data_IF_927366808870
#
_entry.id   IF_927366808870
#
_cell.length_a   1.000
_cell.length_b   1.000
_cell.length_c   1.000
_cell.angle_alpha   90.00
_cell.angle_beta   90.00
_cell.angle_gamma   90.00
#
_symmetry.space_group_name_H-M   'P 1'
#
loop_
_entity.id
_entity.type
_entity.pdbx_description
1 polymer ?
#
# COMPACT_ATOMS: atom_id res chain seq x y z
N UNK A 1 -65.48 14.60 44.38
CA UNK A 1 -63.73 14.72 43.86
C UNK A 1 -63.53 13.63 43.26
N UNK A 2 -64.15 13.38 42.21
CA UNK A 2 -63.24 11.85 42.30
C UNK A 2 -61.99 11.76 41.48
N UNK A 3 -60.63 11.25 42.36
CA UNK A 3 -59.35 10.34 41.86
C UNK A 3 -59.34 9.30 40.78
N UNK A 4 -59.14 10.00 39.33
CA UNK A 4 -58.80 9.18 38.40
C UNK A 4 -57.23 8.77 38.76
N UNK A 5 -57.49 7.21 38.68
CA UNK A 5 -55.79 6.77 38.82
C UNK A 5 -55.77 6.28 37.35
N UNK A 6 -53.82 7.46 36.85
CA UNK A 6 -53.45 6.80 35.90
C UNK A 6 -52.38 5.55 36.07
N UNK A 7 -52.71 4.27 35.12
CA UNK A 7 -52.11 3.06 35.14
C UNK A 7 -51.01 3.59 34.22
N UNK A 8 -49.50 3.57 34.55
CA UNK A 8 -48.31 3.88 33.58
C UNK A 8 -47.94 2.30 33.60
N UNK A 9 -48.23 2.14 31.98
CA UNK A 9 -47.77 0.73 31.54
C UNK A 9 -46.18 1.02 30.98
N UNK A 10 -45.17 0.10 31.73
CA UNK A 10 -44.03 0.04 31.95
C UNK A 10 -43.75 -0.73 30.43
N UNK A 11 -43.68 -0.24 29.37
CA UNK A 11 -43.07 -1.05 28.04
C UNK A 11 -41.43 -1.30 28.02
N UNK A 12 -41.03 -2.28 28.31
CA UNK A 12 -39.82 -3.02 28.21
C UNK A 12 -39.52 -2.67 26.57
N UNK A 13 -38.38 -2.12 26.40
CA UNK A 13 -38.08 -2.06 24.54
C UNK A 13 -36.92 -3.11 24.96
N UNK A 14 -37.05 -4.18 24.65
CA UNK A 14 -35.44 -5.25 24.59
C UNK A 14 -34.88 -4.78 23.39
N UNK A 15 -34.08 -4.12 23.33
CA UNK A 15 -32.52 -3.80 22.66
C UNK A 15 -31.83 -4.97 22.03
N UNK A 16 -32.33 -6.56 22.44
CA UNK A 16 -31.78 -7.43 21.52
C UNK A 16 -32.45 -8.24 20.26
N UNK A 17 -33.29 -7.53 20.00
CA UNK A 17 -33.51 -8.10 18.53
C UNK A 17 -33.37 -7.30 17.69
N UNK A 18 -32.13 -6.38 17.46
CA UNK A 18 -31.73 -5.98 16.17
C UNK A 18 -30.21 -6.49 15.72
N UNK A 19 -29.85 -7.29 15.89
CA UNK A 19 -28.56 -7.92 15.51
C UNK A 19 -28.85 -9.52 14.79
N UNK A 20 -29.14 -9.31 13.50
CA UNK A 20 -29.16 -10.46 12.81
C UNK A 20 -27.56 -9.92 12.03
N UNK A 21 -27.08 -11.80 12.00
CA UNK A 21 -26.12 -11.92 11.11
C UNK A 21 -26.24 -11.31 9.72
N UNK A 22 -24.95 -11.26 9.01
CA UNK A 22 -25.25 -10.77 7.60
C UNK A 22 -25.24 -11.53 6.78
N UNK A 23 -25.05 -12.57 6.96
CA UNK A 23 -25.87 -14.19 6.32
C UNK A 23 -27.22 -14.36 6.32
N UNK A 24 -28.10 -13.57 6.91
CA UNK A 24 -29.50 -13.80 6.89
C UNK A 24 -30.25 -13.05 6.06
N UNK A 25 -29.60 -11.78 5.57
CA UNK A 25 -29.70 -10.69 4.35
C UNK A 25 -29.48 -11.26 3.04
N UNK A 26 -29.08 -12.49 2.51
CA UNK A 26 -28.51 -12.91 1.70
C UNK A 26 -29.26 -13.66 0.88
N UNK A 27 -30.21 -15.15 2.24
CA UNK A 27 -30.55 -15.96 1.99
C UNK A 27 -32.39 -15.63 1.10
N UNK A 28 -32.71 -14.61 1.55
CA UNK A 28 -33.65 -14.62 0.87
C UNK A 28 -34.19 -13.44 0.03
N UNK A 29 -33.16 -13.46 -0.89
CA UNK A 29 -33.87 -13.29 -2.07
C UNK A 29 -34.08 -14.10 -3.62
N UNK A 30 -35.57 -13.12 -3.36
CA UNK A 30 -36.38 -14.43 -4.52
C UNK A 30 -35.47 -14.36 -5.74
N UNK A 31 -35.09 -16.09 -6.06
CA UNK A 31 -34.92 -16.20 -7.32
C UNK A 31 -35.80 -15.75 -8.75
N UNK A 32 -35.40 -14.70 -9.14
CA UNK A 32 -35.76 -14.56 -10.19
C UNK A 32 -35.27 -15.12 -11.58
N UNK A 33 -35.83 -16.23 -12.37
CA UNK A 33 -35.49 -17.13 -13.23
C UNK A 33 -34.46 -16.00 -14.63
N UNK A 34 -33.37 -16.30 -14.66
CA UNK A 34 -32.37 -15.24 -16.22
C UNK A 34 -32.71 -16.70 -16.90
N UNK A 35 -33.46 -16.35 -18.08
CA UNK A 35 -33.07 -17.25 -19.21
C UNK A 35 -32.09 -17.40 -19.78
N UNK A 36 -31.42 -18.33 -20.07
CA UNK A 36 -30.73 -18.69 -20.98
C UNK A 36 -30.44 -17.72 -22.40
N UNK A 37 -30.40 -16.78 -22.99
CA UNK A 37 -30.02 -16.57 -24.06
C UNK A 37 -28.88 -16.80 -24.59
N UNK A 38 -28.56 -17.53 -25.65
CA UNK A 38 -27.11 -17.90 -26.69
C UNK A 38 -26.45 -16.83 -26.79
N UNK A 39 -25.31 -17.04 -27.18
CA UNK A 39 -24.19 -15.86 -27.12
C UNK A 39 -24.31 -15.41 -29.11
N UNK A 40 -24.32 -14.05 -28.69
CA UNK A 40 -23.85 -13.17 -30.56
C UNK A 40 -22.96 -12.17 -29.83
N UNK A 41 -21.88 -12.90 -30.73
CA UNK A 41 -20.59 -12.14 -30.81
C UNK A 41 -20.88 -10.40 -31.11
N UNK A 42 -20.50 -10.05 -30.39
CA UNK A 42 -20.26 -8.21 -30.80
C UNK A 42 -18.69 -7.92 -31.33
N UNK A 43 -19.28 -7.97 -32.79
CA UNK A 43 -17.62 -7.37 -33.46
C UNK A 43 -17.16 -6.13 -33.19
N UNK A 44 -15.23 -6.41 -33.17
CA UNK A 44 -15.14 -5.51 -32.89
C UNK A 44 -14.80 -4.29 -34.50
N UNK A 45 -15.17 -3.02 -33.80
CA UNK A 45 -15.58 -2.27 -34.50
C UNK A 45 -14.13 -1.59 -34.96
N UNK A 46 -13.59 -1.82 -36.10
CA UNK A 46 -12.30 -1.36 -36.38
C UNK A 46 -12.45 -0.09 -37.26
N UNK A 47 -11.96 0.90 -37.12
CA UNK A 47 -11.60 2.21 -37.79
C UNK A 47 -10.41 1.94 -38.72
N UNK A 48 -10.75 2.40 -39.84
CA UNK A 48 -9.73 2.15 -41.31
C UNK A 48 -8.31 2.81 -41.01
N UNK A 49 -7.24 2.07 -41.00
CA UNK A 49 -5.59 1.95 -41.39
C UNK A 49 -5.05 3.04 -42.12
N UNK A 50 -4.46 3.98 -41.75
CA UNK A 50 -3.58 5.26 -42.90
C UNK A 50 -2.10 4.52 -42.79
N UNK A 51 -1.69 4.39 -44.51
CA UNK A 51 -0.70 3.61 -44.90
C UNK A 51 0.74 4.36 -44.65
N UNK A 52 1.91 2.83 -44.23
CA UNK A 52 2.65 2.91 -43.50
C UNK A 52 3.81 4.09 -44.55
N UNK A 53 5.20 4.54 -43.78
CA UNK A 53 6.21 4.72 -43.89
C UNK A 53 6.93 4.28 -43.14
N UNK A 54 8.12 3.04 -43.61
CA UNK A 54 9.06 2.70 -43.29
C UNK A 54 10.01 3.64 -42.74
N UNK A 55 10.77 3.15 -41.87
CA UNK A 55 12.08 2.93 -40.80
C UNK A 55 12.79 1.79 -39.95
N UNK A 56 13.42 1.11 -39.89
CA UNK A 56 13.90 0.09 -39.21
C UNK A 56 14.89 0.72 -38.35
N UNK A 57 14.34 0.54 -37.55
CA UNK A 57 15.71 0.85 -35.85
C UNK A 57 14.57 -0.20 -35.22
N UNK A 58 15.20 -1.25 -34.67
CA UNK A 58 15.97 -1.92 -33.44
C UNK A 58 16.10 -0.93 -32.63
N UNK A 59 16.10 -0.83 -31.47
CA UNK A 59 16.89 0.10 -30.49
C UNK A 59 15.87 -0.38 -29.22
N UNK A 60 17.64 -0.79 -28.92
CA UNK A 60 18.02 -1.33 -26.91
C UNK A 60 17.39 -0.35 -26.25
N UNK A 61 16.59 -0.61 -25.25
CA UNK A 61 16.78 0.63 -24.18
C UNK A 61 17.92 0.85 -24.09
N UNK A 62 18.91 1.68 -23.88
CA UNK A 62 20.08 2.21 -23.78
C UNK A 62 19.79 3.16 -22.00
N UNK A 63 19.78 2.06 -21.30
CA UNK A 63 20.55 2.70 -20.01
C UNK A 63 22.08 3.42 -19.88
N UNK A 64 21.40 4.92 -20.39
CA UNK A 64 22.45 5.77 -19.94
C UNK A 64 21.87 6.96 -19.04
N UNK A 65 22.70 6.77 -17.77
CA UNK A 65 22.20 7.90 -16.57
C UNK A 65 23.14 9.34 -18.02
N UNK A 66 22.20 10.28 -17.58
CA UNK A 66 22.57 11.55 -18.20
C UNK A 66 23.61 12.02 -16.87
N UNK A 67 24.42 12.30 -17.18
CA UNK A 67 25.34 13.18 -15.63
C UNK A 67 24.97 14.32 -14.94
N UNK A 68 23.93 15.00 -15.17
CA UNK A 68 23.39 16.89 -14.84
C UNK A 68 22.54 16.60 -13.78
N UNK A 69 21.88 15.69 -13.10
CA UNK A 69 21.14 15.57 -12.10
C UNK A 69 21.48 14.86 -10.93
N UNK A 70 22.21 15.25 -10.04
CA UNK A 70 22.85 14.90 -8.75
C UNK A 70 22.23 14.04 -8.17
N UNK A 71 21.63 12.79 -8.74
CA UNK A 71 20.25 11.86 -7.85
C UNK A 71 20.95 11.75 -6.31
N UNK A 72 19.64 12.37 -5.62
CA UNK A 72 20.06 12.30 -4.22
C UNK A 72 20.36 11.12 -3.20
N UNK A 73 21.28 11.18 -2.88
CA UNK A 73 21.50 9.94 -2.83
C UNK A 73 21.99 10.22 -0.95
N UNK A 74 21.34 8.70 -0.32
CA UNK A 74 21.22 8.75 0.99
C UNK A 74 22.16 7.86 2.29
N UNK A 75 23.41 8.71 2.60
CA UNK A 75 24.25 8.22 3.65
C UNK A 75 23.61 7.46 4.84
N UNK A 76 23.39 6.24 4.82
CA UNK A 76 23.05 5.39 6.22
C UNK A 76 23.75 4.69 7.19
N UNK A 77 23.44 4.73 7.79
CA UNK A 77 24.29 3.60 8.91
C UNK A 77 23.91 2.13 8.43
N UNK A 78 25.13 0.76 8.90
CA UNK A 78 24.75 -0.57 8.26
C UNK A 78 23.38 -1.05 8.51
N UNK A 79 22.81 -0.78 9.67
CA UNK A 79 21.16 -1.36 9.98
C UNK A 79 20.29 -0.52 9.37
N UNK A 80 20.28 0.39 8.96
CA UNK A 80 19.73 1.05 7.77
C UNK A 80 19.81 0.62 6.62
N UNK A 81 21.04 0.53 5.85
CA UNK A 81 21.41 0.09 4.73
C UNK A 81 20.84 -1.35 4.70
N UNK A 82 20.70 -2.10 5.58
CA UNK A 82 20.45 -3.65 5.85
C UNK A 82 18.73 -3.97 5.32
N UNK A 83 18.17 -2.82 5.79
CA UNK A 83 16.65 -2.45 5.87
C UNK A 83 16.09 -2.17 4.36
N UNK A 84 17.16 -1.01 3.78
CA UNK A 84 16.71 -0.55 2.26
C UNK A 84 17.11 -1.26 1.51
N UNK A 85 17.96 -2.37 1.50
CA UNK A 85 18.40 -3.40 1.08
C UNK A 85 17.15 -4.60 0.68
N UNK A 86 16.32 -4.60 1.70
CA UNK A 86 15.67 -5.48 1.74
C UNK A 86 13.90 -5.23 1.17
N UNK A 87 13.72 -3.83 0.72
CA UNK A 87 13.21 -2.83 0.76
C UNK A 87 12.98 -3.20 -0.67
N UNK A 88 13.61 -2.51 -1.33
CA UNK A 88 14.33 -2.56 -2.89
C UNK A 88 14.85 -3.72 -3.59
N UNK A 89 14.65 -4.05 -4.84
CA UNK A 89 15.02 -4.96 -4.96
C UNK A 89 16.36 -4.69 -5.67
N UNK A 90 17.26 -5.89 -5.63
CA UNK A 90 18.75 -5.73 -5.74
C UNK A 90 19.22 -7.05 -6.93
N UNK A 91 19.10 -6.94 -8.42
CA UNK A 91 19.13 -8.48 -8.94
C UNK A 91 20.56 -8.95 -8.57
N UNK A 92 21.59 -8.01 -8.22
CA UNK A 92 23.40 -8.58 -8.09
C UNK A 92 22.99 -9.39 -6.91
N UNK A 93 22.31 -9.26 -5.85
CA UNK A 93 22.12 -9.74 -4.23
C UNK A 93 20.85 -11.06 -4.82
N UNK A 94 21.74 -12.53 -4.65
CA UNK A 94 21.32 -13.77 -4.86
C UNK A 94 20.70 -14.20 -3.30
N UNK A 95 21.20 -13.95 -2.51
CA UNK A 95 20.47 -14.17 -0.97
C UNK A 95 19.16 -14.05 -0.67
N UNK A 96 18.41 -14.94 -0.48
CA UNK A 96 16.49 -14.64 0.08
C UNK A 96 16.78 -13.45 1.15
N UNK A 97 15.87 -12.40 0.81
CA UNK A 97 15.63 -11.18 1.98
C UNK A 97 15.09 -11.89 3.00
N UNK A 98 15.55 -11.50 4.29
CA UNK A 98 14.98 -11.96 5.25
C UNK A 98 14.08 -11.11 6.06
N UNK A 99 13.24 -11.40 6.81
CA UNK A 99 12.06 -10.64 7.58
C UNK A 99 13.16 -9.01 8.64
N UNK A 100 11.99 -8.14 8.27
CA UNK A 100 13.15 -7.20 9.15
C UNK A 100 11.69 -6.86 10.28
N UNK A 101 12.67 -6.15 11.29
CA UNK A 101 11.98 -5.98 12.72
C UNK A 101 11.29 -4.47 12.48
N UNK A 102 10.65 -4.56 13.11
CA UNK A 102 9.56 -3.18 12.79
C UNK A 102 10.39 -2.03 13.17
N UNK A 103 11.10 -2.02 14.29
CA UNK A 103 11.99 -0.75 14.89
C UNK A 103 13.32 -0.82 13.91
N UNK A 104 13.52 -1.59 13.35
CA UNK A 104 14.63 -1.30 11.98
C UNK A 104 13.97 -0.68 11.19
N UNK A 105 13.12 -0.60 10.70
CA UNK A 105 12.23 0.08 9.38
C UNK A 105 11.99 1.32 10.24
N UNK A 106 11.54 1.31 11.24
CA UNK A 106 11.32 3.03 11.94
C UNK A 106 12.40 3.69 11.96
N UNK A 107 13.57 2.83 12.17
CA UNK A 107 15.18 3.22 12.38
C UNK A 107 15.80 3.75 10.87
N UNK A 108 15.66 2.78 10.30
CA UNK A 108 15.86 3.41 8.66
C UNK A 108 15.08 4.65 8.12
N UNK A 109 13.89 4.32 8.66
CA UNK A 109 12.65 5.99 7.99
C UNK A 109 13.55 6.81 8.66
N UNK A 110 13.66 6.88 10.27
CA UNK A 110 14.44 8.45 10.61
C UNK A 110 15.48 8.64 10.37
N UNK A 111 16.29 7.62 9.50
CA UNK A 111 18.23 8.08 9.35
C UNK A 111 17.85 8.88 8.39
N UNK A 112 17.15 8.66 7.00
CA UNK A 112 16.96 8.98 6.02
C UNK A 112 16.03 10.68 6.34
N UNK A 113 15.41 11.05 7.82
CA UNK A 113 15.10 12.54 7.52
C UNK A 113 13.66 12.48 7.95
N UNK A 114 13.19 11.19 8.47
CA UNK A 114 11.74 11.12 8.36
C UNK A 114 11.30 11.57 10.11
N UNK A 115 10.08 12.42 10.56
CA UNK A 115 9.53 12.24 11.97
C UNK A 115 8.65 10.90 11.82
N UNK A 116 8.73 10.19 12.74
CA UNK A 116 7.65 8.69 12.81
C UNK A 116 6.80 9.44 13.82
N UNK A 117 5.52 8.76 13.78
CA UNK A 117 4.87 9.51 14.59
C UNK A 117 3.91 8.00 15.16
N UNK A 118 3.38 7.86 16.31
CA UNK A 118 2.19 6.15 16.01
C UNK A 118 1.16 7.22 16.41
N UNK A 119 0.15 6.96 15.51
CA UNK A 119 -0.94 7.26 15.34
C UNK A 119 -2.47 6.49 16.46
N UNK A 120 -3.07 5.46 16.07
CA UNK A 120 -4.13 5.26 16.86
C UNK A 120 -3.65 3.55 15.97
N UNK A 121 -3.84 2.72 16.70
CA UNK A 121 -3.92 1.23 16.52
C UNK A 121 -2.72 0.83 16.33
N UNK A 122 -2.59 0.22 15.21
CA UNK A 122 -1.03 -0.45 13.99
C UNK A 122 -0.68 0.90 13.64
N UNK A 123 -1.60 2.02 13.07
CA UNK A 123 -0.94 2.73 12.01
C UNK A 123 0.09 3.72 12.46
N UNK A 124 0.95 4.15 11.28
CA UNK A 124 1.99 4.76 11.63
C UNK A 124 2.11 5.73 10.90
N UNK A 125 2.27 7.12 11.38
CA UNK A 125 2.70 8.30 10.12
C UNK A 125 4.46 8.65 9.97
N UNK A 126 4.71 8.53 9.08
CA UNK A 126 6.49 9.14 8.87
C UNK A 126 6.00 10.54 7.86
N UNK A 127 6.25 11.69 8.90
CA UNK A 127 6.58 13.09 8.17
C UNK A 127 8.09 13.21 7.70
N UNK A 128 7.64 13.97 6.18
CA UNK A 128 9.46 13.87 6.35
C UNK A 128 9.74 15.77 7.07
N UNK A 129 10.98 15.42 6.97
CA UNK A 129 11.59 16.84 8.14
C UNK A 129 12.79 17.35 7.64
N UNK A 130 13.68 16.72 6.91
CA UNK A 130 14.91 16.50 6.60
C UNK A 130 15.02 16.40 4.54
N UNK A 131 13.87 16.27 4.44
CA UNK A 131 13.95 15.79 2.63
C UNK A 131 12.82 16.94 2.03
N UNK A 132 13.76 16.96 0.67
CA UNK A 132 13.09 17.96 -0.34
C UNK A 132 11.27 17.58 -0.61
N UNK A 133 11.35 16.53 0.19
CA UNK A 133 9.45 16.15 -0.20
C UNK A 133 8.71 16.70 0.82
N UNK A 134 7.46 16.94 0.65
CA UNK A 134 6.63 17.40 1.89
C UNK A 134 5.11 16.27 2.20
N UNK A 135 5.45 15.32 1.31
CA UNK A 135 4.44 14.51 1.34
C UNK A 135 4.49 13.22 2.58
N UNK A 136 3.76 13.29 2.98
CA UNK A 136 3.64 12.19 4.24
C UNK A 136 3.09 11.00 3.58
N UNK A 137 3.55 10.10 4.85
CA UNK A 137 3.37 8.84 4.43
C UNK A 137 2.69 7.44 5.61
N UNK A 138 1.80 6.77 5.07
CA UNK A 138 1.41 6.17 6.82
C UNK A 138 2.23 4.08 6.22
N UNK A 139 2.46 3.42 7.00
CA UNK A 139 2.54 2.01 7.33
C UNK A 139 1.80 1.56 8.41
N UNK A 140 1.53 0.41 8.05
CA UNK A 140 1.23 -0.46 9.75
C UNK A 140 2.24 -1.34 10.23
N UNK A 141 2.36 -0.81 11.38
CA UNK A 141 3.35 -1.66 12.09
C UNK A 141 2.68 -3.65 12.27
N UNK A 142 3.27 -4.27 11.71
CA UNK A 142 3.20 -5.49 11.87
C UNK A 142 3.03 -6.51 13.52
N UNK A 143 1.52 -6.67 13.35
CA UNK A 143 0.94 -7.75 14.75
C UNK A 143 0.67 -9.70 14.00
N UNK A 144 0.91 -10.05 15.23
CA UNK A 144 1.89 -9.97 16.47
C UNK A 144 2.87 -9.71 16.78
N UNK A 145 3.51 -10.67 15.46
CA UNK A 145 5.41 -10.77 15.86
C UNK A 145 6.18 -9.51 15.58
N UNK A 146 5.38 -8.48 14.99
CA UNK A 146 6.55 -6.74 15.17
C UNK A 146 7.45 -7.13 14.19
N UNK A 147 7.50 -8.30 13.06
CA UNK A 147 8.31 -8.07 11.92
C UNK A 147 7.37 -8.15 10.92
N UNK A 148 8.38 -7.56 9.92
CA UNK A 148 7.85 -7.00 8.18
C UNK A 148 8.32 -8.53 7.21
N UNK A 149 7.42 -9.43 6.53
CA UNK A 149 8.09 -10.27 6.06
C UNK A 149 8.63 -9.40 4.40
N UNK A 150 9.43 -10.05 3.96
CA UNK A 150 10.28 -9.51 2.66
C UNK A 150 9.14 -8.99 1.37
N UNK A 151 8.35 -9.84 1.37
CA UNK A 151 7.38 -9.58 0.72
C UNK A 151 6.22 -8.26 0.65
N UNK A 152 6.14 -7.79 2.28
CA UNK A 152 5.33 -6.78 2.68
C UNK A 152 6.53 -5.58 2.81
N UNK A 153 7.47 -5.94 2.79
CA UNK A 153 8.60 -5.01 2.27
C UNK A 153 8.85 -4.29 1.17
N UNK A 154 8.86 -5.51 0.20
CA UNK A 154 8.73 -4.68 -1.30
C UNK A 154 7.42 -4.17 -1.87
N UNK A 155 6.32 -4.55 -1.36
CA UNK A 155 5.40 -3.40 -1.26
C UNK A 155 5.59 -1.91 -0.65
N UNK A 156 6.36 -2.10 0.11
CA UNK A 156 6.96 -0.36 1.16
C UNK A 156 7.78 0.02 0.12
N UNK A 157 8.62 -0.50 -0.44
CA UNK A 157 9.60 -0.32 -1.44
C UNK A 157 8.75 0.41 -2.49
N UNK A 158 8.00 -0.69 -3.38
CA UNK A 158 7.12 0.34 -4.76
C UNK A 158 6.43 1.38 -4.34
N UNK A 159 5.51 1.57 -3.02
CA UNK A 159 5.33 2.77 -2.27
C UNK A 159 5.61 3.52 -2.33
N UNK A 160 7.34 3.54 -1.82
CA UNK A 160 8.26 4.47 -1.60
C UNK A 160 8.62 5.13 -2.44
N UNK A 161 8.84 4.71 -4.14
CA UNK A 161 9.19 4.43 -5.24
C UNK A 161 8.18 5.37 -5.81
N UNK A 162 6.84 5.19 -5.80
CA UNK A 162 5.65 6.03 -6.41
C UNK A 162 5.41 6.94 -5.41
N UNK A 163 5.68 7.43 -4.43
CA UNK A 163 5.60 8.52 -3.41
C UNK A 163 6.67 9.48 -3.85
N UNK A 164 8.06 8.83 -3.79
CA UNK A 164 9.80 9.96 -3.90
C UNK A 164 10.24 9.16 -4.58
N UNK A 165 10.26 9.05 -6.17
CA UNK A 165 11.03 8.37 -6.84
C UNK A 165 12.30 7.14 -6.09
N UNK A 166 11.95 6.76 -5.46
CA UNK A 166 13.15 5.66 -4.46
C UNK A 166 13.43 4.40 -4.88
N UNK A 167 14.50 4.30 -5.02
CA UNK A 167 15.15 3.31 -5.38
C UNK A 167 16.58 2.53 -4.82
N UNK A 168 17.06 1.15 -4.78
CA UNK A 168 18.22 1.35 -3.73
C UNK A 168 19.23 1.54 -3.86
N UNK A 169 19.81 2.05 -4.87
CA UNK A 169 20.94 2.31 -5.33
C UNK A 169 21.41 4.05 -4.78
N UNK A 170 20.22 4.87 -4.29
CA UNK A 170 20.30 5.92 -3.91
C UNK A 170 20.98 5.47 -1.91
N UNK A 171 20.53 4.51 -1.72
CA UNK A 171 20.92 4.57 -0.23
C UNK A 171 22.40 3.56 -0.29
N UNK A 172 23.69 4.71 0.61
CA UNK A 172 25.17 4.22 0.68
C UNK A 172 25.21 4.19 2.10
N UNK A 173 26.73 3.46 2.34
CA UNK A 173 27.00 3.06 4.00
C UNK A 173 27.61 4.72 4.13
N UNK A 174 27.17 5.02 5.10
CA UNK A 174 27.77 6.62 5.77
C UNK A 174 29.09 5.78 6.10
N UNK A 175 30.41 6.70 5.70
CA UNK A 175 31.56 6.24 6.27
C UNK A 175 31.65 7.08 7.90
N UNK A 176 31.96 6.18 8.83
CA UNK A 176 31.93 6.75 10.28
C UNK A 176 32.64 7.59 11.01
#
# INVERSE_FOLDING_TARGET
MAWLEIAVKKGEADLSASYQPLSTIYTDLPSTKVEVARPKAKVKTRGTPRPVAKSPTEAEPVLQPNPIDPQPSFAVDARALKVFRTIFFNPAVTSTPGEIPWNDFLHAMTSVGFTVMKLYGSVWQFQPTKLDVERSIQFHEPHPRGKIPFTTARRYGRRLHRAYGWFGEMFTLSAK
#
